data_IF_398812999978
#
_entry.id   IF_398812999978
#
_cell.length_a   1.000
_cell.length_b   1.000
_cell.length_c   1.000
_cell.angle_alpha   90.00
_cell.angle_beta   90.00
_cell.angle_gamma   90.00
#
_symmetry.space_group_name_H-M   'P 1'
#
loop_
_entity.id
_entity.type
_entity.pdbx_description
1 polymer ?
#
# COMPACT_ATOMS: atom_id res chain seq x y z
N UNK A 1 -6.66 7.66 47.77
CA UNK A 1 -7.67 7.35 46.92
C UNK A 1 -7.63 6.07 46.63
N UNK A 2 -8.42 4.74 46.86
CA UNK A 2 -8.43 3.75 46.48
C UNK A 2 -8.91 3.09 45.62
N UNK A 3 -9.02 2.64 44.13
CA UNK A 3 -9.43 1.99 42.88
C UNK A 3 -8.85 0.54 42.72
N UNK A 4 -10.50 -0.18 42.87
CA UNK A 4 -10.53 -1.52 42.43
C UNK A 4 -11.02 -1.48 41.75
N UNK A 5 -10.56 -2.45 40.36
CA UNK A 5 -11.20 -2.87 39.41
C UNK A 5 -11.42 -4.35 39.33
N UNK A 6 -12.96 -4.32 38.81
CA UNK A 6 -13.38 -5.40 39.10
C UNK A 6 -13.63 -6.50 37.88
N UNK A 7 -13.62 -7.47 36.91
CA UNK A 7 -14.22 -8.14 35.79
C UNK A 7 -15.03 -8.86 36.07
N UNK A 8 -16.59 -8.92 35.87
CA UNK A 8 -17.67 -10.04 36.11
C UNK A 8 -17.91 -10.58 34.58
N UNK A 9 -17.86 -11.74 35.02
CA UNK A 9 -17.28 -13.01 33.52
C UNK A 9 -18.90 -13.60 34.03
N UNK A 10 -19.95 -13.59 32.93
CA UNK A 10 -21.18 -14.59 32.91
C UNK A 10 -20.82 -15.34 32.10
N UNK A 11 -20.83 -16.50 32.42
CA UNK A 11 -21.00 -18.04 31.22
C UNK A 11 -22.16 -18.67 30.83
N UNK A 12 -22.04 -18.89 29.85
CA UNK A 12 -23.52 -19.24 28.71
C UNK A 12 -24.13 -20.33 29.90
N UNK A 13 -23.88 -20.76 30.96
CA UNK A 13 -24.56 -21.92 31.71
C UNK A 13 -25.08 -20.96 32.87
N UNK A 14 -24.97 -19.66 32.76
CA UNK A 14 -25.75 -18.71 33.46
C UNK A 14 -24.50 -18.83 35.18
N UNK A 15 -23.50 -18.71 35.77
CA UNK A 15 -22.46 -18.95 36.62
C UNK A 15 -22.27 -17.38 36.52
N UNK A 16 -22.21 -16.66 37.19
CA UNK A 16 -21.29 -15.32 37.61
C UNK A 16 -20.22 -15.22 38.44
N UNK A 17 -18.70 -15.11 37.55
CA UNK A 17 -17.88 -15.04 38.41
C UNK A 17 -17.14 -13.05 38.87
N UNK A 18 -16.47 -12.89 39.67
CA UNK A 18 -16.32 -11.58 39.87
C UNK A 18 -14.57 -11.73 39.99
N UNK A 19 -13.96 -10.97 39.22
CA UNK A 19 -12.23 -11.17 39.36
C UNK A 19 -11.93 -9.99 39.56
N UNK A 20 -11.53 -9.54 40.22
CA UNK A 20 -10.02 -8.08 40.36
C UNK A 20 -8.85 -8.16 39.34
N UNK A 21 -9.30 -7.41 38.77
CA UNK A 21 -8.08 -7.22 37.53
C UNK A 21 -7.09 -6.19 38.14
N UNK A 22 -7.27 -5.20 39.12
CA UNK A 22 -6.13 -4.19 39.19
C UNK A 22 -6.59 -3.51 40.33
N UNK A 23 -5.76 -3.09 41.23
CA UNK A 23 -5.52 -1.89 42.42
C UNK A 23 -4.78 -0.70 42.30
N UNK A 24 -5.10 0.16 42.37
CA UNK A 24 -4.94 1.46 41.91
C UNK A 24 -4.68 2.14 43.09
N UNK A 25 -3.51 2.98 43.47
CA UNK A 25 -3.60 3.95 44.72
C UNK A 25 -3.08 5.38 43.99
N UNK A 26 -3.96 6.38 45.07
CA UNK A 26 -3.39 7.85 44.52
C UNK A 26 -3.74 8.62 45.98
N UNK A 27 -2.77 9.03 45.81
CA UNK A 27 -2.25 10.19 47.63
C UNK A 27 -2.85 11.76 46.81
N UNK A 28 -3.73 12.05 47.90
CA UNK A 28 -4.63 13.11 47.81
C UNK A 28 -3.69 14.40 47.91
N UNK A 29 -2.85 14.11 49.28
CA UNK A 29 -2.32 15.59 49.66
C UNK A 29 -0.71 15.41 49.11
N UNK A 30 -0.03 16.22 48.30
CA UNK A 30 1.10 16.31 47.59
C UNK A 30 1.03 15.25 46.40
N UNK A 31 -0.10 15.41 45.56
CA UNK A 31 -0.34 15.01 43.96
C UNK A 31 0.63 15.47 43.43
N UNK A 32 1.19 15.28 42.59
CA UNK A 32 2.38 15.64 41.24
C UNK A 32 1.51 15.51 40.24
N UNK A 33 2.08 16.02 39.33
CA UNK A 33 1.63 16.08 37.36
C UNK A 33 1.47 14.67 37.08
N UNK A 34 2.52 14.06 37.76
CA UNK A 34 2.98 12.65 36.67
C UNK A 34 1.56 11.63 37.65
N UNK A 35 1.38 11.72 38.54
CA UNK A 35 0.52 10.79 39.44
C UNK A 35 -1.28 10.63 38.75
N UNK A 36 -1.36 12.09 38.31
CA UNK A 36 -2.83 12.20 37.25
C UNK A 36 -3.20 10.99 36.45
N UNK A 37 -4.29 10.89 36.97
CA UNK A 37 -5.20 9.62 36.16
C UNK A 37 -4.30 8.00 36.28
N UNK A 38 -3.93 7.32 34.85
CA UNK A 38 -3.51 6.24 34.46
C UNK A 38 -1.92 6.34 33.98
N UNK A 39 -1.11 5.84 34.79
CA UNK A 39 0.41 5.89 33.75
C UNK A 39 0.38 4.94 32.75
N UNK A 40 1.17 5.37 31.33
CA UNK A 40 1.16 4.31 30.66
C UNK A 40 1.58 2.63 31.42
N UNK A 41 1.97 2.84 32.17
CA UNK A 41 2.96 1.45 32.48
C UNK A 41 1.55 0.98 33.46
N UNK A 42 0.54 1.33 33.96
CA UNK A 42 -0.63 0.82 34.91
C UNK A 42 -1.60 0.36 33.63
N UNK A 43 -1.87 0.95 32.75
CA UNK A 43 -2.86 1.09 31.90
C UNK A 43 -2.03 -0.44 31.36
N UNK A 44 -1.01 -0.64 30.82
CA UNK A 44 -0.46 -1.31 30.40
C UNK A 44 -1.02 -3.03 31.30
N UNK A 45 -0.49 -3.32 32.69
CA UNK A 45 -0.58 -3.89 33.56
C UNK A 45 -2.21 -4.50 33.07
N UNK A 46 -3.16 -3.25 33.35
CA UNK A 46 -4.53 -3.48 33.32
C UNK A 46 -5.18 -4.20 31.98
N UNK A 47 -4.53 -3.89 30.54
CA UNK A 47 -5.22 -4.53 29.69
C UNK A 47 -4.34 -6.05 29.28
N UNK A 48 -3.59 -6.12 30.02
CA UNK A 48 -2.53 -7.48 30.34
C UNK A 48 -3.41 -8.58 31.12
N UNK A 49 -3.82 -8.18 32.24
CA UNK A 49 -4.48 -8.67 33.27
C UNK A 49 -5.74 -9.07 32.68
N UNK A 50 -6.83 -7.86 31.98
CA UNK A 50 -7.85 -8.31 31.32
C UNK A 50 -7.79 -9.39 30.39
N UNK A 51 -7.03 -9.01 29.48
CA UNK A 51 -7.13 -10.16 28.48
C UNK A 51 -6.40 -11.30 28.75
N UNK A 52 -5.85 -11.50 29.85
CA UNK A 52 -5.45 -12.84 29.92
C UNK A 52 -6.78 -13.58 30.65
N UNK A 53 -7.55 -12.68 31.60
CA UNK A 53 -8.95 -13.21 31.94
C UNK A 53 -9.84 -13.59 30.75
N UNK A 54 -10.18 -12.71 30.43
CA UNK A 54 -10.98 -13.03 28.85
C UNK A 54 -10.44 -14.00 27.92
N UNK A 55 -9.52 -13.73 28.04
CA UNK A 55 -9.02 -14.97 26.46
C UNK A 55 -8.46 -16.67 27.40
N UNK A 56 -8.25 -16.42 28.67
CA UNK A 56 -8.77 -17.53 29.32
C UNK A 56 -10.48 -18.09 29.19
N UNK A 57 -11.54 -17.17 30.08
CA UNK A 57 -12.44 -18.11 29.97
C UNK A 57 -12.80 -18.36 28.71
N UNK A 58 -12.89 -17.45 27.92
CA UNK A 58 -13.49 -17.56 26.23
C UNK A 58 -12.61 -19.37 25.35
N UNK A 59 -11.46 -19.64 26.04
CA UNK A 59 -10.77 -20.91 25.84
C UNK A 59 -11.21 -22.04 26.37
N UNK A 60 -11.36 -21.74 27.66
CA UNK A 60 -12.17 -22.79 28.35
C UNK A 60 -13.88 -23.75 27.95
N UNK A 61 -14.72 -21.93 27.67
CA UNK A 61 -15.85 -22.62 27.53
C UNK A 61 -15.97 -23.04 25.31
N UNK A 62 -15.16 -22.37 25.06
CA UNK A 62 -14.83 -22.65 23.31
C UNK A 62 -14.04 -24.66 23.39
N UNK A 63 -13.13 -24.72 24.32
CA UNK A 63 -12.75 -26.10 24.09
C UNK A 63 -13.65 -27.02 24.79
N UNK A 64 -14.60 -26.60 25.91
CA UNK A 64 -15.78 -27.34 26.74
C UNK A 64 -16.75 -27.51 25.21
N UNK A 65 -17.06 -26.38 24.28
CA UNK A 65 -18.19 -26.85 23.46
C UNK A 65 -17.54 -27.64 22.38
N UNK A 66 -16.40 -27.39 21.91
CA UNK A 66 -15.45 -28.04 21.45
C UNK A 66 -15.72 -29.44 21.02
N UNK A 67 -15.71 -30.21 22.65
CA UNK A 67 -15.91 -31.66 22.88
C UNK A 67 -17.63 -31.87 22.50
N UNK A 68 -18.42 -31.74 21.82
CA UNK A 68 -19.79 -31.98 21.57
C UNK A 68 -19.33 -32.13 19.93
N UNK A 69 -19.90 -33.48 19.35
CA UNK A 69 -19.56 -33.91 18.04
C UNK A 69 -20.82 -32.72 17.18
N UNK A 70 -20.64 -32.21 15.91
CA UNK A 70 -21.78 -31.54 15.91
C UNK A 70 -22.62 -32.41 14.74
N UNK A 71 -22.21 -33.61 14.82
CA UNK A 71 -23.27 -34.05 13.16
C UNK A 71 -23.63 -34.90 14.58
N UNK A 72 -23.42 -35.87 15.38
CA UNK A 72 -24.27 -36.45 16.37
C UNK A 72 -24.78 -36.12 17.46
N UNK A 73 -23.96 -35.32 17.96
CA UNK A 73 -24.30 -34.35 19.65
C UNK A 73 -23.81 -35.49 20.64
N UNK A 74 -22.88 -36.30 20.31
CA UNK A 74 -22.09 -36.95 21.33
C UNK A 74 -20.84 -36.60 21.70
N UNK A 75 -20.60 -36.43 23.09
CA UNK A 75 -19.44 -36.05 24.01
C UNK A 75 -18.06 -36.75 23.16
N UNK A 76 -17.31 -35.90 22.87
CA UNK A 76 -16.03 -36.65 22.57
C UNK A 76 -14.61 -36.84 23.77
N UNK A 77 -13.98 -37.81 23.92
CA UNK A 77 -12.90 -38.20 24.63
C UNK A 77 -11.91 -37.20 24.38
N UNK A 78 -11.80 -36.65 25.57
CA UNK A 78 -10.22 -35.80 25.90
C UNK A 78 -9.14 -36.94 25.92
N UNK A 79 -7.98 -36.38 25.24
CA UNK A 79 -7.13 -37.62 24.97
C UNK A 79 -5.65 -37.12 26.12
N UNK A 80 -5.68 -35.75 26.15
CA UNK A 80 -4.12 -35.23 26.87
C UNK A 80 -4.60 -33.34 26.57
N UNK A 81 -3.94 -32.66 27.84
CA UNK A 81 -3.93 -31.01 27.66
C UNK A 81 -2.84 -30.80 27.35
N UNK A 82 -2.30 -29.69 26.58
CA UNK A 82 -1.50 -29.00 26.31
C UNK A 82 -1.40 -27.79 26.88
N UNK A 83 -0.72 -27.39 26.78
CA UNK A 83 -0.27 -25.94 27.36
C UNK A 83 -0.26 -25.15 26.14
N UNK A 84 -0.60 -23.61 25.50
CA UNK A 84 -0.36 -22.89 24.39
C UNK A 84 -0.28 -21.68 24.45
N UNK A 85 1.02 -21.00 23.91
CA UNK A 85 0.76 -19.59 24.23
C UNK A 85 0.30 -18.58 23.13
N UNK A 86 -0.76 -17.95 23.37
CA UNK A 86 -1.24 -17.01 22.29
C UNK A 86 -0.82 -15.77 22.74
N UNK A 87 -0.33 -15.06 21.55
CA UNK A 87 0.64 -13.78 21.23
C UNK A 87 -1.09 -13.11 20.87
N UNK A 88 -1.01 -12.00 21.88
CA UNK A 88 -2.28 -10.78 21.52
C UNK A 88 -1.55 -9.67 21.67
N UNK A 89 -2.69 -8.40 21.13
CA UNK A 89 -2.33 -7.39 21.48
C UNK A 89 -1.90 -6.94 22.86
N UNK A 90 -2.61 -7.21 24.08
CA UNK A 90 -2.12 -7.00 25.31
C UNK A 90 -1.80 -8.04 26.11
N UNK A 91 -0.76 -8.72 25.60
CA UNK A 91 0.22 -9.55 26.10
C UNK A 91 0.30 -11.11 25.21
N UNK A 92 1.03 -12.00 26.32
CA UNK A 92 0.88 -13.73 26.01
C UNK A 92 0.46 -13.68 26.69
N UNK A 93 -0.85 -14.75 26.38
CA UNK A 93 -1.32 -15.63 27.50
C UNK A 93 -1.46 -16.98 27.65
N UNK A 94 -1.16 -17.71 28.33
CA UNK A 94 -1.11 -19.17 28.35
C UNK A 94 -2.28 -19.62 28.68
N UNK A 95 -3.10 -20.72 27.61
CA UNK A 95 -4.40 -21.41 28.03
C UNK A 95 -4.23 -22.57 27.45
N UNK A 96 -4.65 -23.93 27.97
CA UNK A 96 -5.48 -24.80 28.01
C UNK A 96 -5.49 -25.65 26.38
N UNK A 97 -4.92 -25.89 26.23
CA UNK A 97 -5.39 -26.99 24.46
C UNK A 97 -5.61 -28.34 24.40
N UNK A 98 -6.76 -28.75 25.11
CA UNK A 98 -7.36 -30.09 25.00
C UNK A 98 -6.61 -30.61 23.78
N UNK A 99 -6.49 -32.05 23.43
CA UNK A 99 -6.48 -33.23 22.17
C UNK A 99 -7.96 -33.53 22.58
N UNK A 100 -8.82 -33.83 21.46
CA UNK A 100 -9.97 -34.40 21.54
C UNK A 100 -9.90 -35.16 20.75
N UNK A 101 -10.37 -36.73 20.58
CA UNK A 101 -10.44 -37.54 19.57
C UNK A 101 -11.83 -37.29 18.75
N UNK A 102 -11.50 -37.86 17.41
CA UNK A 102 -12.70 -37.46 16.59
C UNK A 102 -13.42 -38.54 16.85
N UNK A 103 -14.53 -38.16 16.55
CA UNK A 103 -15.87 -39.28 16.91
C UNK A 103 -15.68 -40.23 15.71
N UNK A 104 -16.53 -41.30 15.92
CA UNK A 104 -16.82 -42.08 15.21
C UNK A 104 -17.48 -41.99 13.83
N UNK A 105 -19.02 -41.44 13.93
CA UNK A 105 -19.79 -40.82 13.23
C UNK A 105 -18.25 -40.33 12.08
N UNK A 106 -17.98 -39.21 12.25
CA UNK A 106 -17.34 -38.42 11.13
C UNK A 106 -15.47 -39.29 10.49
N UNK A 107 -15.49 -40.37 11.53
CA UNK A 107 -14.68 -41.88 11.02
C UNK A 107 -14.97 -42.29 9.68
N UNK A 108 -14.74 -42.28 8.66
CA UNK A 108 -15.03 -43.09 7.42
C UNK A 108 -13.64 -44.25 7.32
N UNK A 109 -12.89 -44.17 7.83
CA UNK A 109 -11.45 -44.76 7.31
C UNK A 109 -10.91 -45.91 8.17
N UNK A 110 -11.53 -45.87 9.52
CA UNK A 110 -11.26 -46.47 10.40
C UNK A 110 -10.29 -46.57 11.25
N UNK A 111 -9.13 -45.75 11.00
CA UNK A 111 -8.30 -45.02 11.76
C UNK A 111 -8.38 -44.90 12.87
N UNK A 112 -7.87 -46.00 13.62
CA UNK A 112 -7.58 -45.62 15.59
C UNK A 112 -6.61 -44.73 15.52
N UNK A 113 -7.12 -43.98 16.73
CA UNK A 113 -6.60 -42.94 17.06
C UNK A 113 -5.97 -41.30 16.83
N UNK A 114 -7.04 -40.86 15.68
CA UNK A 114 -6.69 -39.41 15.42
C UNK A 114 -6.84 -38.70 16.28
N UNK A 115 -6.13 -37.89 17.27
CA UNK A 115 -6.84 -36.68 18.00
C UNK A 115 -6.53 -35.32 17.29
N UNK A 116 -7.71 -34.02 17.67
CA UNK A 116 -7.23 -32.86 17.09
C UNK A 116 -7.34 -31.98 18.39
N UNK A 117 -6.82 -30.58 17.66
CA UNK A 117 -6.97 -29.50 19.30
C UNK A 117 -7.87 -28.66 18.31
N UNK A 118 -8.66 -28.25 19.19
CA UNK A 118 -9.93 -27.08 18.40
C UNK A 118 -8.97 -26.09 18.09
N UNK A 119 -8.31 -25.44 19.55
CA UNK A 119 -7.67 -24.20 19.54
C UNK A 119 -6.69 -24.24 18.31
N UNK A 120 -5.98 -25.13 18.05
CA UNK A 120 -5.09 -25.02 17.30
C UNK A 120 -5.52 -25.33 15.80
N UNK A 121 -6.71 -25.88 15.37
CA UNK A 121 -7.30 -25.44 14.22
C UNK A 121 -8.24 -23.97 14.05
N UNK A 122 -8.56 -23.58 15.46
CA UNK A 122 -8.94 -21.86 15.06
C UNK A 122 -7.84 -20.93 15.33
N UNK A 123 -6.74 -20.81 15.83
CA UNK A 123 -5.36 -20.29 16.03
C UNK A 123 -3.98 -21.01 15.40
N UNK A 124 -3.59 -21.10 14.30
CA UNK A 124 -2.69 -22.34 13.57
C UNK A 124 -1.33 -21.32 14.12
N UNK A 125 -1.11 -20.45 14.24
CA UNK A 125 0.11 -19.76 13.92
C UNK A 125 0.70 -18.93 15.25
N UNK A 126 -0.67 -19.52 16.77
CA UNK A 126 -0.75 -18.67 17.95
C UNK A 126 -0.49 -17.17 18.06
N UNK A 127 -1.49 -16.78 17.35
CA UNK A 127 -1.17 -15.43 17.21
C UNK A 127 -2.94 -14.59 16.93
N UNK A 128 -3.20 -13.81 17.52
CA UNK A 128 -4.57 -13.24 17.46
C UNK A 128 -4.62 -12.09 16.12
N UNK A 129 -5.51 -12.50 15.09
CA UNK A 129 -6.11 -11.91 14.12
C UNK A 129 -5.44 -10.21 14.06
N UNK A 130 -5.65 -9.73 15.05
CA UNK A 130 -5.74 -8.55 15.43
C UNK A 130 -4.47 -7.83 15.72
N UNK A 131 -3.19 -8.54 16.54
CA UNK A 131 -1.63 -8.16 16.83
C UNK A 131 -0.88 -8.56 15.07
N UNK A 132 -1.52 -9.89 14.38
CA UNK A 132 -0.88 -9.59 12.95
C UNK A 132 -1.21 -8.95 12.07
N UNK A 133 -2.48 -8.22 12.12
CA UNK A 133 -2.91 -6.94 11.52
C UNK A 133 -2.20 -5.61 11.90
N UNK A 134 -2.18 -5.37 13.11
CA UNK A 134 -1.50 -4.09 13.59
C UNK A 134 0.55 -4.22 13.42
N UNK A 135 1.28 -5.54 13.33
CA UNK A 135 2.33 -5.57 13.20
C UNK A 135 2.69 -5.10 11.89
N UNK A 136 1.53 -6.11 11.02
CA UNK A 136 1.69 -5.75 9.43
C UNK A 136 1.46 -4.25 9.06
N UNK A 137 0.87 -3.44 9.65
CA UNK A 137 0.55 -1.89 9.37
C UNK A 137 1.52 -1.15 9.54
N UNK A 138 2.21 -1.43 10.87
CA UNK A 138 3.52 -0.52 11.36
C UNK A 138 4.75 -1.19 10.52
N UNK A 139 4.67 -2.77 10.29
CA UNK A 139 5.91 -3.23 9.37
C UNK A 139 5.70 -2.36 8.18
N UNK A 140 4.40 -2.31 7.49
CA UNK A 140 4.59 -1.58 6.32
C UNK A 140 4.45 0.37 6.07
N UNK A 141 4.50 0.79 7.58
CA UNK A 141 4.97 2.27 7.52
C UNK A 141 6.27 2.28 8.05
N UNK A 142 6.91 1.42 8.78
CA UNK A 142 8.10 1.83 9.23
C UNK A 142 8.92 0.84 9.15
N UNK A 143 10.29 1.07 9.23
CA UNK A 143 11.40 -0.32 9.63
C UNK A 143 10.68 -1.65 10.35
N UNK A 144 10.37 -3.12 10.25
CA UNK A 144 10.05 -3.41 11.08
C UNK A 144 11.10 -3.55 12.84
N UNK A 145 12.05 -2.88 12.73
CA UNK A 145 12.85 -2.98 14.15
C UNK A 145 12.08 -1.71 14.86
N UNK A 146 12.07 -0.89 14.09
CA UNK A 146 11.08 0.44 14.46
C UNK A 146 9.67 -0.28 15.14
N UNK A 147 8.76 -0.79 13.74
CA UNK A 147 7.63 -0.91 14.31
C UNK A 147 7.53 -1.96 15.48
N UNK A 148 8.38 -2.85 15.90
CA UNK A 148 8.78 -3.69 16.85
C UNK A 148 8.79 -2.62 18.08
N UNK A 149 9.34 -1.66 18.01
CA UNK A 149 9.92 -0.87 19.35
C UNK A 149 8.99 0.07 19.18
N UNK A 150 7.69 0.49 19.05
CA UNK A 150 6.62 1.56 18.39
C UNK A 150 5.47 0.60 19.17
N UNK A 151 5.49 -0.95 18.94
CA UNK A 151 4.92 -1.64 19.50
C UNK A 151 4.73 -2.24 20.96
N UNK A 152 6.08 -2.47 21.15
CA UNK A 152 6.57 -2.46 22.90
C UNK A 152 6.61 -1.41 23.99
N UNK A 153 6.28 0.09 23.14
CA UNK A 153 6.28 1.37 23.97
C UNK A 153 5.21 1.65 23.96
N UNK A 154 4.26 1.34 23.08
CA UNK A 154 2.35 1.61 23.66
C UNK A 154 2.10 0.41 23.98
N UNK A 155 2.02 -0.89 23.71
CA UNK A 155 1.45 -2.17 24.03
C UNK A 155 2.37 -2.92 24.95
N UNK A 156 1.85 -3.52 26.30
CA UNK A 156 2.08 -4.02 26.74
C UNK A 156 2.25 -6.18 26.00
N UNK A 157 2.84 -5.31 25.07
CA UNK A 157 2.94 -7.15 23.89
C UNK A 157 4.91 -7.45 24.10
N UNK A 158 5.09 -8.46 24.51
CA UNK A 158 6.94 -8.88 24.47
C UNK A 158 7.00 -8.52 23.04
N UNK A 159 8.92 -7.44 23.05
CA UNK A 159 8.91 -6.89 22.09
C UNK A 159 9.25 -8.15 21.09
N UNK A 160 8.58 -8.00 19.63
CA UNK A 160 8.54 -8.87 18.51
C UNK A 160 9.73 -8.86 18.03
N UNK A 161 11.16 -9.78 17.59
CA UNK A 161 11.59 -9.84 16.76
C UNK A 161 11.57 -9.50 15.59
N UNK A 162 11.79 -8.00 14.92
CA UNK A 162 11.83 -7.79 13.84
C UNK A 162 11.64 -8.79 12.04
N UNK A 163 12.06 -9.86 12.55
CA UNK A 163 11.94 -10.84 11.50
C UNK A 163 10.31 -11.51 12.08
N UNK A 164 9.98 -11.45 12.85
CA UNK A 164 8.84 -12.07 12.92
C UNK A 164 7.45 -10.47 12.47
N UNK A 165 7.76 -9.89 12.91
CA UNK A 165 7.09 -8.43 12.09
C UNK A 165 7.14 -8.68 10.56
N UNK A 166 7.95 -8.88 9.56
CA UNK A 166 8.17 -9.14 8.28
C UNK A 166 7.37 -10.62 8.33
N UNK A 167 7.32 -11.73 8.75
CA UNK A 167 7.16 -12.14 8.04
C UNK A 167 5.18 -12.84 8.43
N UNK A 168 5.07 -11.88 9.33
CA UNK A 168 3.74 -11.69 9.43
C UNK A 168 2.82 -10.55 8.48
N UNK A 169 3.44 -9.38 8.37
CA UNK A 169 3.56 -8.50 6.93
C UNK A 169 3.09 -9.27 5.60
N UNK A 170 4.19 -10.31 4.94
CA UNK A 170 4.22 -11.38 3.81
C UNK A 170 3.08 -11.97 4.21
N UNK A 171 2.44 -12.98 4.98
CA UNK A 171 1.29 -13.47 5.31
C UNK A 171 0.60 -12.48 5.35
N UNK A 172 0.45 -11.35 5.47
CA UNK A 172 -1.11 -10.45 5.24
C UNK A 172 -0.72 -9.83 3.98
N UNK A 173 0.07 -9.76 3.34
CA UNK A 173 0.02 -9.80 1.86
C UNK A 173 -0.49 -10.75 1.19
N UNK A 174 0.02 -12.13 1.58
CA UNK A 174 -0.72 -13.58 1.04
C UNK A 174 -2.28 -13.57 1.13
N UNK A 175 -2.72 -13.01 2.16
CA UNK A 175 -4.14 -13.10 2.53
C UNK A 175 -4.64 -12.15 1.43
N UNK A 176 -4.50 -11.19 1.39
CA UNK A 176 -4.75 -9.75 0.40
C UNK A 176 -5.02 -10.62 -0.82
N UNK A 177 -4.33 -10.86 -1.30
CA UNK A 177 -4.02 -11.86 -2.82
C UNK A 177 -4.85 -12.83 -2.78
N UNK A 178 -5.09 -13.72 -1.99
CA UNK A 178 -6.07 -14.95 -1.52
C UNK A 178 -7.55 -14.36 -1.30
N UNK A 179 -7.71 -13.28 -1.33
CA UNK A 179 -9.11 -12.97 -0.68
C UNK A 179 -9.32 -11.74 -1.89
N UNK A 180 -8.73 -11.69 -3.07
CA UNK A 180 -8.95 -10.95 -3.83
C UNK A 180 -10.61 -11.48 -4.66
N UNK A 181 -11.70 -10.04 -4.81
CA UNK A 181 -12.83 -10.25 -5.07
C UNK A 181 -12.68 -11.03 -7.09
N UNK A 182 -13.44 -11.96 -7.54
CA UNK A 182 -13.49 -11.82 -8.74
C UNK A 182 -14.60 -10.89 -9.81
N UNK A 183 -14.37 -10.72 -10.75
CA UNK A 183 -15.47 -10.05 -11.22
C UNK A 183 -16.82 -10.45 -11.86
N UNK A 184 -17.62 -9.99 -10.93
CA UNK A 184 -19.36 -10.71 -11.13
C UNK A 184 -19.48 -9.98 -12.66
N UNK A 185 -20.50 -10.53 -13.34
CA UNK A 185 -20.80 -10.08 -14.54
C UNK A 185 -22.46 -9.34 -14.43
N UNK A 186 -22.89 -9.93 -12.72
CA UNK A 186 -24.10 -8.90 -12.56
C UNK A 186 -24.01 -7.65 -12.07
N UNK A 187 -24.81 -6.77 -12.66
CA UNK A 187 -24.84 -4.99 -12.33
C UNK A 187 -24.60 -4.17 -13.16
N UNK A 188 -24.93 -2.59 -12.77
CA UNK A 188 -25.12 -1.99 -14.09
C UNK A 188 -23.54 -1.43 -14.44
N UNK A 189 -22.95 -1.20 -15.24
CA UNK A 189 -21.44 -0.47 -15.39
C UNK A 189 -22.00 0.75 -14.97
N UNK A 190 -20.82 1.27 -14.26
CA UNK A 190 -20.64 2.96 -14.10
C UNK A 190 -20.50 3.85 -14.88
N UNK A 191 -21.27 4.46 -15.72
CA UNK A 191 -21.25 5.85 -16.35
C UNK A 191 -20.36 6.66 -16.49
N UNK A 192 -19.71 6.65 -14.94
CA UNK A 192 -18.36 7.38 -14.84
C UNK A 192 -16.85 7.11 -15.34
N UNK A 193 -16.35 7.92 -16.09
CA UNK A 193 -14.90 7.41 -16.61
C UNK A 193 -14.06 6.47 -15.61
N UNK A 194 -14.06 5.52 -16.33
CA UNK A 194 -12.29 4.56 -14.94
C UNK A 194 -11.01 5.54 -15.15
N UNK A 195 -10.39 5.73 -14.43
CA UNK A 195 -8.54 6.28 -14.69
C UNK A 195 -8.16 5.33 -13.77
N UNK A 196 -7.08 5.06 -14.96
CA UNK A 196 -6.07 4.22 -14.10
C UNK A 196 -4.26 5.16 -13.83
N UNK A 197 -4.13 5.71 -13.24
CA UNK A 197 -2.64 6.12 -12.86
C UNK A 197 -1.81 4.73 -12.65
N UNK A 198 -0.90 4.96 -13.69
CA UNK A 198 0.26 4.02 -13.12
C UNK A 198 1.29 4.92 -13.59
N UNK A 199 2.36 4.25 -12.68
CA UNK A 199 3.75 4.40 -12.60
C UNK A 199 5.11 3.36 -11.70
N UNK A 200 6.37 3.93 -12.41
CA UNK A 200 7.41 3.00 -11.74
C UNK A 200 8.27 3.44 -11.21
N UNK A 201 8.48 2.52 -9.86
CA UNK A 201 9.70 3.26 -8.68
C UNK A 201 10.76 2.35 -8.96
N UNK A 202 11.68 2.85 -8.80
CA UNK A 202 13.07 1.79 -8.67
C UNK A 202 13.47 1.92 -7.38
N UNK A 203 13.60 0.96 -6.38
CA UNK A 203 14.59 0.67 -5.36
C UNK A 203 15.70 -0.02 -4.67
N UNK A 204 15.86 -0.45 -4.21
CA UNK A 204 17.95 -0.71 -4.05
C UNK A 204 17.41 -2.36 -4.04
N UNK A 205 17.90 -3.26 -4.70
CA UNK A 205 18.22 -4.27 -4.47
C UNK A 205 18.77 -5.30 -3.19
N UNK A 206 18.26 -6.27 -3.26
CA UNK A 206 19.08 -6.87 -1.62
C UNK A 206 20.59 -7.08 -2.47
N UNK A 207 21.85 -7.92 -1.73
CA UNK A 207 23.19 -8.16 -2.54
C UNK A 207 22.56 -9.73 -3.05
N UNK A 208 23.13 -10.16 -3.61
CA UNK A 208 23.30 -11.35 -4.55
C UNK A 208 21.88 -11.14 -5.96
N UNK A 209 21.05 -10.31 -5.91
CA UNK A 209 20.55 -9.78 -6.99
C UNK A 209 21.22 -9.46 -8.33
N UNK A 210 20.62 -10.20 -9.58
CA UNK A 210 21.08 -9.59 -10.69
C UNK A 210 21.36 -7.97 -11.13
N UNK A 211 20.09 -7.08 -10.60
CA UNK A 211 20.37 -5.84 -10.76
C UNK A 211 20.67 -5.14 -9.72
N UNK A 212 21.27 -3.79 -9.44
CA UNK A 212 21.13 -3.07 -8.32
C UNK A 212 19.97 -2.28 -7.81
N UNK A 213 18.93 -2.67 -8.23
CA UNK A 213 17.83 -1.99 -8.37
C UNK A 213 16.68 -2.88 -8.78
N UNK A 214 15.25 -2.81 -8.26
CA UNK A 214 14.20 -3.57 -8.55
C UNK A 214 13.04 -2.17 -8.78
N UNK A 215 11.97 -2.75 -9.73
CA UNK A 215 11.10 -2.08 -10.47
C UNK A 215 10.01 -2.41 -9.30
N UNK A 216 9.52 -1.62 -8.84
CA UNK A 216 7.50 -1.69 -8.02
C UNK A 216 6.95 -1.01 -9.27
N UNK A 217 5.70 -1.70 -9.48
CA UNK A 217 4.99 -1.01 -10.01
C UNK A 217 4.12 -0.45 -8.80
N UNK A 218 3.65 0.84 -9.15
CA UNK A 218 2.25 1.42 -7.72
C UNK A 218 1.06 2.13 -9.18
N UNK A 219 0.36 2.45 -8.19
CA UNK A 219 -0.90 3.14 -8.75
C UNK A 219 -1.95 3.35 -8.41
N UNK A 220 -3.16 4.20 -9.22
CA UNK A 220 -4.63 3.74 -8.17
C UNK A 220 -5.47 3.76 -9.66
N UNK A 221 -6.69 3.88 -9.33
CA UNK A 221 -7.79 3.55 -10.26
C UNK A 221 -9.02 4.24 -9.21
N UNK A 222 -9.03 5.68 -9.97
CA UNK A 222 -9.84 6.70 -9.69
C UNK A 222 -11.17 6.27 -10.77
N UNK A 223 -12.38 6.57 -9.61
CA UNK A 223 -14.01 6.64 -10.86
C UNK A 223 -14.45 8.10 -9.59
N UNK A 224 -14.88 8.68 -10.44
CA UNK A 224 -16.00 9.78 -9.62
C UNK A 224 -16.66 9.42 -8.32
N UNK A 225 -16.68 10.38 -7.31
CA UNK A 225 -17.42 9.90 -6.43
C UNK A 225 -17.44 8.76 -5.46
N UNK A 226 -16.09 7.78 -6.26
CA UNK A 226 -15.53 6.86 -4.95
C UNK A 226 -13.90 7.01 -4.46
N UNK A 227 -13.47 6.65 -3.25
CA UNK A 227 -12.60 6.45 -2.71
C UNK A 227 -11.98 5.65 -4.09
N UNK A 228 -9.91 5.83 -4.28
CA UNK A 228 -9.21 5.58 -4.90
C UNK A 228 -8.92 4.60 -4.53
N UNK A 229 -8.40 3.35 -5.26
CA UNK A 229 -8.06 2.19 -5.09
C UNK A 229 -7.04 1.99 -5.38
N UNK A 230 -6.10 1.86 -4.59
CA UNK A 230 -4.20 1.91 -4.69
C UNK A 230 -3.64 0.35 -5.18
N UNK A 231 -2.99 0.21 -5.81
CA UNK A 231 -2.74 -1.18 -6.06
C UNK A 231 -0.92 -0.82 -6.33
N UNK A 232 -0.11 -2.15 -5.68
CA UNK A 232 1.24 -2.09 -5.79
C UNK A 232 1.97 -3.22 -6.42
N UNK A 233 2.83 -3.43 -7.19
CA UNK A 233 3.30 -5.36 -7.24
C UNK A 233 4.91 -4.72 -7.68
N UNK A 234 5.32 -5.93 -7.21
CA UNK A 234 7.43 -6.33 -8.00
C UNK A 234 6.80 -7.10 -8.69
N UNK A 235 7.36 -7.10 -10.14
CA UNK A 235 6.81 -7.69 -11.27
C UNK A 235 7.81 -9.03 -11.08
N UNK A 236 8.53 -9.74 -9.81
CA UNK A 236 8.87 -11.05 -9.41
C UNK A 236 8.21 -11.67 -8.37
N UNK A 237 6.89 -10.66 -7.85
CA UNK A 237 6.22 -11.28 -6.51
C UNK A 237 4.98 -12.52 -6.99
N UNK A 238 4.87 -13.00 -5.95
CA UNK A 238 3.93 -14.30 -6.10
C UNK A 238 2.86 -14.33 -6.93
N UNK A 239 2.30 -13.50 -6.44
CA UNK A 239 1.00 -12.97 -7.66
C UNK A 239 1.00 -12.40 -8.92
N UNK A 240 0.45 -12.94 -9.86
CA UNK A 240 0.14 -12.01 -11.58
C UNK A 240 0.27 -10.74 -10.94
N UNK A 241 0.95 -9.58 -11.76
CA UNK A 241 0.58 -7.96 -11.73
C UNK A 241 -0.55 -8.14 -12.48
N UNK A 242 -1.41 -8.45 -13.22
CA UNK A 242 -2.11 -8.29 -14.07
C UNK A 242 -3.34 -8.82 -13.16
N UNK A 243 -3.41 -10.07 -12.21
CA UNK A 243 -4.21 -10.51 -11.34
C UNK A 243 -4.64 -9.23 -10.22
N UNK A 244 -3.21 -9.05 -9.92
CA UNK A 244 -3.45 -7.55 -8.56
C UNK A 244 -4.09 -6.34 -9.48
N UNK A 245 -4.24 -5.62 -10.09
CA UNK A 245 -4.51 -4.61 -11.31
C UNK A 245 -5.97 -4.99 -11.35
N UNK A 246 -6.28 -6.24 -12.26
CA UNK A 246 -7.74 -6.55 -12.30
C UNK A 246 -8.42 -6.70 -11.14
N UNK A 247 -8.09 -7.06 -9.75
CA UNK A 247 -8.37 -7.16 -8.70
C UNK A 247 -8.88 -5.37 -8.12
N UNK A 248 -7.57 -4.17 -8.68
CA UNK A 248 -8.28 -3.35 -8.30
C UNK A 248 -9.34 -2.49 -8.77
N UNK A 249 -9.41 -3.16 -10.11
CA UNK A 249 -9.97 -2.75 -11.14
C UNK A 249 -11.83 -2.81 -10.95
N UNK A 250 -11.57 -4.20 -10.37
CA UNK A 250 -13.12 -4.71 -9.80
C UNK A 250 -13.32 -4.15 -8.82
N UNK A 251 -12.92 -4.11 -8.01
CA UNK A 251 -13.20 -3.51 -6.55
C UNK A 251 -13.48 -2.02 -7.24
N UNK A 252 -13.34 -1.36 -7.84
CA UNK A 252 -13.72 0.29 -8.31
C UNK A 252 -15.32 -0.04 -9.31
N UNK A 253 -16.02 -1.17 -9.45
CA UNK A 253 -16.71 -1.71 -10.33
C UNK A 253 -16.40 -1.84 -11.70
N UNK A 254 -15.12 -1.94 -12.30
CA UNK A 254 -15.40 -2.61 -13.72
C UNK A 254 -15.80 -4.05 -14.30
N UNK A 255 -15.90 -3.45 -15.17
CA UNK A 255 -16.53 -4.78 -16.15
C UNK A 255 -16.03 -4.93 -17.20
N UNK A 256 -15.82 -6.58 -18.00
CA UNK A 256 -15.04 -6.94 -19.12
C UNK A 256 -15.62 -6.09 -19.99
N UNK A 257 -15.22 -5.88 -21.24
CA UNK A 257 -15.49 -4.87 -21.63
C UNK A 257 -15.58 -3.41 -21.66
N UNK A 258 -15.60 -2.70 -20.43
CA UNK A 258 -16.21 -1.45 -20.28
C UNK A 258 -14.71 -0.61 -20.68
N UNK A 259 -14.39 0.54 -21.63
CA UNK A 259 -13.63 1.25 -21.58
C UNK A 259 -12.69 1.94 -20.09
N UNK A 260 -11.30 1.47 -20.78
CA UNK A 260 -10.52 2.26 -19.77
C UNK A 260 -9.48 3.67 -20.44
N UNK A 261 -9.38 4.53 -19.39
CA UNK A 261 -8.12 6.05 -19.44
C UNK A 261 -7.48 5.40 -18.58
N UNK A 262 -5.62 6.05 -19.32
CA UNK A 262 -4.58 4.85 -18.49
C UNK A 262 -3.77 6.24 -18.59
N UNK A 263 -3.46 6.88 -17.78
CA UNK A 263 -2.49 8.18 -17.63
C UNK A 263 -1.12 7.31 -16.83
N UNK A 264 -0.04 7.58 -17.92
CA UNK A 264 1.65 6.98 -17.54
C UNK A 264 2.47 8.20 -18.26
N UNK A 265 3.46 7.10 -17.77
CA UNK A 265 5.11 8.54 -18.31
C UNK A 265 5.36 8.11 -19.60
N UNK A 266 4.72 7.41 -20.43
CA UNK A 266 4.88 6.89 -21.78
C UNK A 266 5.33 5.83 -22.05
N UNK A 267 6.18 5.39 -21.03
CA UNK A 267 6.62 3.31 -21.03
C UNK A 267 5.72 2.47 -21.44
N UNK A 268 5.76 2.13 -22.72
CA UNK A 268 4.45 1.44 -23.45
C UNK A 268 4.31 -0.20 -22.37
N UNK A 269 5.33 -0.53 -21.50
CA UNK A 269 5.24 -1.44 -21.07
C UNK A 269 3.99 -1.64 -20.08
N UNK A 270 3.68 -0.51 -19.52
CA UNK A 270 2.63 0.46 -18.10
C UNK A 270 1.47 -0.08 -18.70
N UNK A 271 0.99 0.74 -19.82
CA UNK A 271 -0.63 0.99 -20.51
C UNK A 271 -0.76 -0.61 -20.84
N UNK A 272 -0.10 -1.43 -21.83
CA UNK A 272 0.04 -2.55 -22.07
C UNK A 272 -0.04 -3.69 -20.73
N UNK A 273 0.31 -3.40 -19.91
CA UNK A 273 -0.07 -4.24 -18.47
C UNK A 273 -1.91 -4.13 -18.60
N UNK A 274 -1.95 -2.82 -18.35
CA UNK A 274 -3.64 -2.18 -17.86
C UNK A 274 -4.77 -2.91 -19.22
N UNK A 275 -3.63 -2.79 -20.41
CA UNK A 275 -4.89 -3.57 -21.91
C UNK A 275 -4.68 -4.66 -21.37
N UNK A 276 -3.85 -5.58 -20.67
CA UNK A 276 -4.09 -6.83 -20.79
C UNK A 276 -4.80 -7.36 -19.68
N UNK A 277 -4.64 -6.51 -18.66
CA UNK A 277 -5.46 -7.04 -17.55
C UNK A 277 -7.36 -6.55 -17.60
N UNK A 278 -7.41 -5.49 -18.54
CA UNK A 278 -8.41 -5.75 -18.62
C UNK A 278 -9.40 -6.20 -19.80
N UNK A 279 -8.82 -6.35 -20.62
CA UNK A 279 -9.18 -7.51 -21.69
C UNK A 279 -9.97 -6.29 -22.59
N UNK A 280 -9.96 -5.30 -22.64
CA UNK A 280 -10.68 -4.19 -23.60
C UNK A 280 -10.22 -3.00 -23.92
N UNK A 281 -10.88 -2.34 -24.68
CA UNK A 281 -10.10 -1.21 -24.91
C UNK A 281 -9.43 0.17 -23.74
N UNK A 282 -8.47 0.60 -24.13
CA UNK A 282 -7.97 1.09 -23.31
C UNK A 282 -7.53 2.36 -23.97
N UNK A 283 -7.31 3.54 -23.77
CA UNK A 283 -7.03 4.83 -23.84
C UNK A 283 -6.11 5.35 -22.91
N UNK A 284 -4.91 5.60 -23.63
CA UNK A 284 -3.98 5.70 -23.29
C UNK A 284 -3.68 7.31 -23.25
N UNK A 285 -3.56 8.42 -22.07
CA UNK A 285 -2.58 9.34 -22.22
C UNK A 285 -1.43 9.65 -21.47
N UNK A 286 -0.63 10.18 -22.14
CA UNK A 286 0.72 10.87 -21.58
C UNK A 286 1.00 11.69 -20.91
N UNK A 287 1.41 11.29 -19.66
CA UNK A 287 1.12 12.36 -18.00
C UNK A 287 1.87 13.70 -18.42
N UNK A 288 1.38 14.77 -18.41
CA UNK A 288 1.55 15.73 -18.19
C UNK A 288 2.74 16.68 -17.75
N UNK A 289 2.54 15.72 -16.19
CA UNK A 289 3.58 15.82 -15.47
C UNK A 289 5.10 15.56 -15.79
N UNK A 290 5.27 14.35 -17.12
CA UNK A 290 6.60 14.09 -17.22
C UNK A 290 6.85 14.68 -18.47
N UNK A 291 5.68 15.49 -19.27
CA UNK A 291 5.86 16.41 -20.28
C UNK A 291 6.84 17.65 -19.91
N UNK A 292 5.99 18.37 -18.85
CA UNK A 292 6.36 19.38 -18.02
C UNK A 292 7.76 19.01 -17.14
N UNK A 293 8.35 17.95 -16.63
CA UNK A 293 9.80 17.64 -16.47
C UNK A 293 10.40 18.25 -17.59
N UNK A 294 10.27 17.07 -18.56
CA UNK A 294 11.28 17.15 -19.54
C UNK A 294 11.27 18.41 -20.46
N UNK A 295 10.50 19.49 -20.67
CA UNK A 295 10.37 21.34 -20.37
C UNK A 295 11.53 21.65 -19.83
N UNK A 296 11.14 21.62 -18.51
CA UNK A 296 11.96 22.59 -17.52
C UNK A 296 12.87 22.78 -17.59
N UNK A 297 14.13 21.90 -18.11
CA UNK A 297 15.32 21.88 -17.81
C UNK A 297 15.33 23.09 -19.30
N UNK A 298 14.83 22.79 -20.29
CA UNK A 298 15.32 23.38 -21.61
C UNK A 298 14.69 24.77 -21.75
N UNK A 299 13.45 25.22 -20.39
CA UNK A 299 12.80 26.79 -20.28
C UNK A 299 14.37 27.38 -19.39
N UNK A 300 14.92 26.46 -18.24
CA UNK A 300 15.96 27.35 -17.44
C UNK A 300 17.25 27.36 -18.56
N UNK A 301 17.42 26.61 -18.89
CA UNK A 301 18.78 26.88 -20.03
C UNK A 301 18.43 28.04 -20.64
N UNK A 302 17.32 28.44 -21.26
CA UNK A 302 17.02 29.56 -22.32
C UNK A 302 17.07 30.93 -21.02
N UNK A 303 16.63 30.56 -20.28
CA UNK A 303 16.25 31.79 -19.05
C UNK A 303 17.93 32.11 -18.79
N UNK A 304 18.36 30.76 -18.48
CA UNK A 304 20.02 30.94 -18.34
C UNK A 304 20.73 31.84 -19.29
N UNK A 305 20.65 31.67 -20.49
CA UNK A 305 21.25 32.31 -21.79
C UNK A 305 20.69 33.77 -21.91
N UNK A 306 19.11 33.73 -22.09
CA UNK A 306 18.62 35.09 -21.83
C UNK A 306 19.02 36.59 -20.90
N UNK A 307 19.77 35.57 -19.80
CA UNK A 307 20.25 36.70 -18.96
C UNK A 307 21.63 36.94 -19.07
N UNK A 308 21.82 36.73 -20.14
CA UNK A 308 23.30 36.85 -20.26
C UNK A 308 23.53 37.88 -21.43
N UNK A 309 24.90 38.85 -21.53
CA UNK A 309 24.82 39.78 -22.08
C UNK A 309 25.73 39.50 -23.71
N UNK A 310 24.87 38.91 -24.67
CA UNK A 310 25.19 38.82 -25.88
C UNK A 310 25.48 40.13 -26.84
N UNK A 311 26.31 39.96 -27.72
CA UNK A 311 26.68 40.08 -28.99
C UNK A 311 25.14 40.80 -30.34
N UNK A 312 24.33 39.90 -30.08
CA UNK A 312 23.06 39.82 -31.10
C UNK A 312 22.16 38.81 -30.03
N UNK A 313 21.70 39.38 -29.06
CA UNK A 313 20.33 38.34 -28.16
C UNK A 313 19.49 38.35 -28.36
N UNK A 314 18.92 38.70 -29.93
CA UNK A 314 17.86 37.91 -30.80
C UNK A 314 17.44 36.53 -31.38
N UNK A 315 18.45 35.58 -31.10
CA UNK A 315 18.47 34.22 -30.99
C UNK A 315 18.03 33.68 -29.93
N UNK A 316 18.61 34.00 -28.28
CA UNK A 316 17.50 34.25 -27.05
C UNK A 316 16.47 34.33 -26.80
N UNK A 317 16.29 35.07 -27.39
CA UNK A 317 14.48 35.49 -27.08
C UNK A 317 13.96 34.62 -28.14
N UNK A 318 13.97 35.07 -29.51
CA UNK A 318 13.25 33.60 -30.29
C UNK A 318 13.21 32.36 -29.69
N UNK A 319 14.25 31.87 -29.32
CA UNK A 319 14.04 30.47 -28.63
C UNK A 319 13.38 30.58 -27.28
N UNK A 320 13.45 31.58 -26.37
CA UNK A 320 12.22 31.71 -25.60
C UNK A 320 10.31 31.87 -26.29
N UNK A 321 10.37 32.64 -26.87
CA UNK A 321 9.53 32.65 -27.67
C UNK A 321 8.75 30.90 -28.09
N UNK A 322 10.13 30.17 -28.98
CA UNK A 322 9.73 29.01 -29.21
C UNK A 322 9.35 27.88 -27.96
N UNK A 323 10.08 27.88 -26.98
CA UNK A 323 9.64 27.33 -26.00
C UNK A 323 8.20 26.91 -25.06
N UNK A 324 7.70 29.02 -25.36
CA UNK A 324 6.44 28.97 -24.87
C UNK A 324 5.58 28.50 -25.49
N UNK A 325 5.85 28.69 -26.84
CA UNK A 325 4.49 28.12 -27.72
C UNK A 325 4.82 26.57 -28.23
N UNK A 326 5.94 26.22 -27.84
CA UNK A 326 5.93 24.55 -27.72
C UNK A 326 5.10 24.24 -26.37
N UNK A 327 5.03 24.72 -25.34
CA UNK A 327 4.71 24.22 -24.44
C UNK A 327 2.58 24.41 -24.71
N UNK A 328 2.56 25.19 -24.72
CA UNK A 328 1.08 25.91 -24.87
C UNK A 328 0.43 24.69 -26.01
N UNK A 329 1.15 24.51 -27.03
CA UNK A 329 0.40 23.15 -28.43
C UNK A 329 0.54 22.08 -27.75
N UNK A 330 1.26 21.55 -26.63
CA UNK A 330 1.11 20.51 -25.99
C UNK A 330 0.30 20.21 -25.31
N UNK A 331 0.16 21.71 -24.71
CA UNK A 331 -1.06 21.71 -23.50
C UNK A 331 -2.11 21.55 -24.15
N UNK A 332 -2.46 22.01 -25.03
CA UNK A 332 -3.92 21.92 -26.77
C UNK A 332 -3.88 20.64 -27.31
N UNK A 333 -3.03 19.89 -26.99
CA UNK A 333 -2.44 18.68 -27.97
C UNK A 333 -2.24 18.72 -29.26
N UNK A 334 -1.37 19.32 -29.68
CA UNK A 334 -1.40 19.36 -30.56
C UNK A 334 0.22 19.45 -31.17
N UNK A 335 0.88 18.34 -30.63
CA UNK A 335 2.26 17.85 -31.12
C UNK A 335 3.00 17.81 -31.99
N UNK A 336 1.89 17.51 -33.12
CA UNK A 336 3.26 17.72 -34.34
C UNK A 336 3.72 19.51 -34.72
N UNK A 337 2.71 20.22 -34.09
CA UNK A 337 3.45 21.45 -34.20
C UNK A 337 3.90 22.11 -32.86
N UNK A 338 4.25 21.33 -31.78
CA UNK A 338 4.93 21.59 -30.80
C UNK A 338 6.27 21.13 -31.47
N UNK A 339 6.23 20.01 -31.88
CA UNK A 339 7.83 19.24 -32.82
C UNK A 339 8.54 20.24 -33.34
N UNK A 340 7.50 20.87 -34.45
CA UNK A 340 7.92 22.25 -35.03
C UNK A 340 8.50 23.53 -34.43
N UNK A 341 7.98 23.78 -33.19
CA UNK A 341 8.45 24.91 -32.83
C UNK A 341 9.84 24.40 -31.85
N UNK A 342 10.45 23.13 -31.29
CA UNK A 342 11.22 22.17 -31.26
C UNK A 342 12.36 22.36 -32.30
N UNK A 343 12.13 22.39 -33.25
CA UNK A 343 12.89 22.46 -34.34
C UNK A 343 13.40 23.87 -34.38
N UNK A 344 12.50 24.85 -34.52
CA UNK A 344 12.97 26.61 -34.67
C UNK A 344 14.12 26.31 -33.32
N UNK A 345 13.75 26.10 -32.25
CA UNK A 345 14.93 26.20 -31.17
C UNK A 345 16.01 26.10 -31.32
N UNK A 346 15.89 24.73 -32.00
CA UNK A 346 17.57 23.77 -32.17
C UNK A 346 17.93 25.22 -33.12
N UNK A 347 17.45 25.34 -34.02
CA UNK A 347 17.68 26.50 -35.46
C UNK A 347 18.06 27.94 -34.69
N UNK A 348 17.32 28.21 -33.30
CA UNK A 348 18.29 29.99 -32.97
C UNK A 348 18.97 29.43 -32.02
N UNK A 349 19.28 28.44 -31.19
CA UNK A 349 20.43 28.03 -30.57
C UNK A 349 21.56 27.72 -31.26
N UNK A 350 21.52 27.33 -32.86
CA UNK A 350 22.38 27.28 -33.39
C UNK A 350 22.87 28.44 -33.90
N UNK A 351 22.43 29.35 -34.38
CA UNK A 351 22.38 30.54 -34.87
C UNK A 351 22.90 31.87 -33.39
N UNK A 352 22.56 31.51 -32.41
CA UNK A 352 23.39 31.85 -31.18
C UNK A 352 24.73 31.64 -31.30
N UNK A 353 25.19 30.84 -31.30
CA UNK A 353 26.83 30.21 -31.35
C UNK A 353 27.05 30.72 -32.52
N UNK A 354 26.70 30.73 -33.66
CA UNK A 354 27.36 31.43 -34.90
C UNK A 354 27.60 32.85 -35.20
N UNK A 355 26.19 34.09 -34.36
CA UNK A 355 26.45 35.13 -34.14
C UNK A 355 27.20 35.77 -32.45
N UNK A 356 27.42 35.17 -31.85
CA UNK A 356 28.03 35.13 -30.67
C UNK A 356 29.46 34.43 -30.22
N UNK A 357 29.85 33.64 -30.78
CA UNK A 357 31.07 32.71 -30.80
C UNK A 357 31.14 31.55 -29.89
N UNK A 358 31.98 30.81 -29.77
CA UNK A 358 32.19 29.43 -29.37
C UNK A 358 32.13 29.66 -27.66
N UNK A 359 31.89 30.53 -27.14
CA UNK A 359 32.15 30.67 -25.71
C UNK A 359 31.05 30.36 -25.20
N UNK A 360 29.75 29.74 -25.99
CA UNK A 360 28.49 29.35 -25.63
C UNK A 360 28.15 27.92 -26.09
N UNK A 361 28.79 27.65 -27.03
CA UNK A 361 29.05 26.10 -27.49
C UNK A 361 28.51 25.21 -27.01
N UNK A 362 29.27 24.67 -25.73
CA UNK A 362 28.81 23.64 -24.91
C UNK A 362 27.36 23.72 -24.35
N UNK A 363 26.77 25.00 -24.16
CA UNK A 363 25.20 25.60 -23.43
C UNK A 363 24.01 25.18 -24.84
N UNK A 364 24.92 25.64 -25.89
CA UNK A 364 23.53 25.71 -26.75
C UNK A 364 23.75 23.86 -27.42
N UNK A 365 24.96 23.36 -27.41
CA UNK A 365 25.02 22.15 -27.60
C UNK A 365 24.07 20.99 -26.88
N UNK A 366 24.30 21.35 -25.61
CA UNK A 366 23.27 20.54 -24.58
C UNK A 366 22.08 21.27 -24.75
N UNK A 367 21.23 22.62 -25.21
CA UNK A 367 20.14 22.44 -25.09
C UNK A 367 19.45 22.31 -26.58
N UNK A 368 20.37 21.64 -28.05
CA UNK A 368 19.64 21.06 -28.75
C UNK A 368 19.63 19.84 -28.48
N UNK A 369 20.52 19.13 -27.79
CA UNK A 369 20.31 17.71 -27.46
C UNK A 369 19.32 17.10 -26.45
N UNK A 370 18.89 18.60 -25.75
CA UNK A 370 17.47 17.80 -24.70
C UNK A 370 16.01 17.92 -25.85
N UNK A 371 16.53 19.20 -26.57
CA UNK A 371 15.42 20.07 -27.34
C UNK A 371 14.71 18.14 -28.25
N UNK A 372 16.03 17.78 -28.66
CA UNK A 372 16.05 16.28 -30.06
C UNK A 372 15.22 15.12 -28.64
N UNK A 373 16.10 14.94 -27.99
CA UNK A 373 15.31 14.10 -26.58
C UNK A 373 13.56 14.13 -26.65
N UNK A 374 13.45 15.49 -26.01
CA UNK A 374 11.77 16.03 -25.96
C UNK A 374 11.16 15.55 -27.20
N UNK A 375 11.73 16.39 -28.30
CA UNK A 375 10.97 15.76 -29.26
C UNK A 375 10.56 14.23 -29.78
N UNK A 376 11.74 13.50 -29.71
CA UNK A 376 11.74 11.81 -29.91
C UNK A 376 10.60 11.14 -28.74
N UNK A 377 10.46 12.02 -27.77
CA UNK A 377 9.98 11.71 -26.84
C UNK A 377 8.30 11.81 -27.01
N UNK A 378 7.69 12.83 -27.67
CA UNK A 378 6.93 13.68 -28.14
C UNK A 378 6.17 12.74 -29.58
N UNK A 379 7.22 12.20 -30.21
CA UNK A 379 7.05 11.50 -31.53
C UNK A 379 6.78 10.31 -31.59
N UNK A 380 7.24 9.42 -30.22
CA UNK A 380 7.47 8.30 -29.97
C UNK A 380 5.76 8.21 -29.11
N UNK A 381 4.94 9.30 -27.89
CA UNK A 381 4.05 9.42 -27.77
C UNK A 381 2.71 9.80 -28.53
N UNK A 382 3.23 10.22 -29.66
CA UNK A 382 2.13 10.96 -30.18
C UNK A 382 0.19 11.06 -30.06
N UNK A 383 0.19 9.68 -30.51
CA UNK A 383 -1.09 9.46 -30.05
C UNK A 383 -1.80 9.42 -28.71
N UNK A 384 -1.01 9.33 -27.90
CA UNK A 384 -1.11 9.80 -26.44
C UNK A 384 -1.19 11.05 -25.95
N UNK A 385 -0.77 11.88 -26.36
CA UNK A 385 -1.23 13.71 -26.51
C UNK A 385 -2.45 13.89 -26.70
N UNK A 386 -2.92 14.40 -25.52
CA UNK A 386 -4.50 14.88 -25.64
C UNK A 386 -4.92 16.09 -25.77
N UNK A 387 -6.02 16.73 -25.25
CA UNK A 387 -5.50 17.99 -25.14
C UNK A 387 -5.82 18.24 -23.77
N UNK A 388 -5.10 18.69 -22.97
CA UNK A 388 -4.78 18.86 -21.57
C UNK A 388 -5.74 19.56 -21.09
N UNK A 389 -5.60 21.14 -21.97
CA UNK A 389 -6.30 22.06 -21.66
C UNK A 389 -7.88 21.55 -21.47
N UNK A 390 -9.00 20.85 -22.26
CA UNK A 390 -10.06 20.45 -22.49
C UNK A 390 -10.10 19.35 -21.12
N UNK A 391 -9.54 18.71 -20.97
CA UNK A 391 -9.61 17.40 -20.07
C UNK A 391 -9.31 18.53 -18.49
N UNK A 392 -8.49 19.66 -18.38
CA UNK A 392 -8.33 19.95 -17.20
C UNK A 392 -9.56 20.68 -16.65
N UNK A 393 -10.60 21.58 -17.81
CA UNK A 393 -11.61 22.50 -17.58
C UNK A 393 -12.37 21.82 -17.63
N UNK A 394 -12.97 20.16 -17.88
CA UNK A 394 -13.91 19.41 -17.55
C UNK A 394 -13.50 18.10 -15.96
N UNK A 395 -12.69 19.20 -15.40
CA UNK A 395 -12.29 18.24 -14.01
C UNK A 395 -11.68 17.00 -14.49
N UNK A 396 -11.00 16.54 -15.37
CA UNK A 396 -10.62 14.70 -15.72
C UNK A 396 -8.95 15.41 -15.73
N UNK A 397 -8.36 14.12 -14.61
CA UNK A 397 -7.13 14.17 -14.43
C UNK A 397 -6.21 14.08 -15.71
N UNK A 398 -5.04 15.10 -15.70
CA UNK A 398 -4.23 15.81 -16.97
C UNK A 398 -2.63 14.73 -16.66
N UNK A 399 -2.36 14.40 -15.34
CA UNK A 399 -1.51 14.34 -15.02
C UNK A 399 -1.23 12.88 -13.41
N UNK A 400 -0.41 11.99 -13.49
CA UNK A 400 -0.09 11.11 -11.95
C UNK A 400 0.66 12.37 -11.07
N UNK A 401 0.44 13.58 -10.83
CA UNK A 401 0.93 13.95 -10.33
C UNK A 401 0.29 14.02 -8.62
N UNK A 402 -1.23 13.03 -9.37
CA UNK A 402 -2.37 12.83 -7.77
C UNK A 402 -1.67 11.04 -7.26
N UNK A 403 -1.14 10.55 -8.44
CA UNK A 403 -0.47 8.73 -8.40
C UNK A 403 1.18 9.63 -8.21
N UNK A 404 1.66 10.47 -8.16
CA UNK A 404 3.50 10.76 -7.63
C UNK A 404 3.15 10.69 -6.26
N UNK A 405 1.99 11.14 -5.41
CA UNK A 405 1.59 10.70 -4.37
C UNK A 405 1.41 9.37 -3.86
N UNK A 406 0.87 7.84 -4.80
CA UNK A 406 1.39 6.82 -4.35
C UNK A 406 2.64 6.33 -4.67
N UNK A 407 3.34 6.82 -5.47
CA UNK A 407 5.26 6.39 -5.46
C UNK A 407 6.00 6.84 -4.08
N UNK A 408 5.29 8.53 -4.39
CA UNK A 408 6.04 8.75 -2.24
C UNK A 408 5.56 7.75 -1.21
N UNK A 409 4.36 7.67 -1.41
CA UNK A 409 3.24 7.22 -0.04
C UNK A 409 4.19 5.59 0.11
N UNK A 410 3.93 4.70 -1.59
CA UNK A 410 4.07 3.51 -1.42
C UNK A 410 5.43 3.10 -1.59
N UNK A 411 6.38 3.81 -2.10
CA UNK A 411 7.88 3.24 -2.34
C UNK A 411 8.77 4.06 -1.69
N UNK A 412 8.85 5.31 -1.65
CA UNK A 412 9.72 6.59 -1.29
C UNK A 412 9.43 6.29 0.51
N UNK A 413 8.88 6.25 0.77
CA UNK A 413 8.06 6.28 2.07
C UNK A 413 8.85 5.52 2.92
N UNK A 414 8.44 4.29 2.70
CA UNK A 414 8.89 2.98 3.10
C UNK A 414 10.29 2.36 2.43
N UNK A 415 10.23 2.04 1.09
CA UNK A 415 11.47 1.82 0.58
C UNK A 415 12.40 1.92 0.01
N UNK A 416 12.73 3.16 -0.39
CA UNK A 416 13.87 3.82 -1.04
C UNK A 416 14.51 5.50 -0.51
N UNK A 417 13.71 6.58 -0.71
CA UNK A 417 14.23 7.59 -0.33
C UNK A 417 14.60 7.99 1.57
N UNK A 418 13.29 7.49 1.90
CA UNK A 418 13.24 7.92 3.28
C UNK A 418 13.36 7.07 4.27
N UNK A 419 13.93 5.48 3.96
CA UNK A 419 14.51 4.50 4.58
C UNK A 419 15.36 3.86 3.53
N UNK A 420 16.43 4.14 3.69
CA UNK A 420 17.62 3.48 3.25
C UNK A 420 17.87 1.92 3.55
N UNK A 421 16.80 0.90 2.76
CA UNK A 421 16.84 -0.63 2.79
C UNK A 421 17.26 -1.16 1.39
N UNK A 422 17.26 -2.75 1.96
CA UNK A 422 17.58 -3.06 -0.16
C UNK A 422 16.79 -3.59 0.68
N UNK A 423 16.07 -4.74 -0.16
CA UNK A 423 14.46 -5.82 -0.71
C UNK A 423 15.52 -6.67 -1.69
N UNK A 424 14.92 -8.22 -1.01
CA UNK A 424 14.11 -8.93 -2.38
C UNK A 424 13.16 -8.97 -3.07
N UNK A 425 13.06 -9.22 -4.37
CA UNK A 425 11.65 -9.12 -5.08
C UNK A 425 10.79 -9.19 -4.24
N UNK A 426 10.19 -10.39 -3.68
CA UNK A 426 9.29 -11.10 -2.34
C UNK A 426 8.98 -10.18 -1.63
N UNK A 427 10.08 -9.27 -0.69
CA UNK A 427 9.86 -9.03 -0.27
C UNK A 427 9.23 -7.18 -0.02
N UNK A 428 9.51 -7.00 -1.53
CA UNK A 428 9.41 -5.56 -1.92
C UNK A 428 8.10 -5.53 -2.16
N UNK A 429 7.28 -6.55 -2.83
CA UNK A 429 6.28 -7.01 -3.25
C UNK A 429 5.10 -7.07 -2.34
N UNK A 430 5.64 -7.94 -1.42
CA UNK A 430 4.52 -8.11 -0.43
C UNK A 430 4.25 -6.63 0.74
N UNK A 431 5.34 -5.63 1.04
CA UNK A 431 5.51 -4.65 1.75
C UNK A 431 4.83 -3.97 0.60
N UNK A 432 5.17 -3.63 -0.43
CA UNK A 432 4.35 -3.03 -1.44
C UNK A 432 2.83 -2.98 -1.66
N UNK A 433 2.36 -4.58 -1.17
CA UNK A 433 0.71 -5.03 -1.37
C UNK A 433 0.13 -4.05 0.18
N UNK A 434 0.80 -4.75 1.26
CA UNK A 434 0.05 -4.51 2.63
C UNK A 434 0.30 -2.57 2.55
N UNK A 435 1.16 -2.27 1.75
CA UNK A 435 0.92 -0.48 2.02
C UNK A 435 -0.12 -0.02 1.28
N UNK A 436 -0.04 -0.63 0.16
CA UNK A 436 -1.44 -0.35 -0.65
C UNK A 436 -2.81 -0.67 0.27
N UNK A 437 -2.76 -1.43 1.06
CA UNK A 437 -4.09 -1.90 1.57
C UNK A 437 -4.02 -0.75 3.03
N UNK A 438 -2.95 -0.61 3.53
CA UNK A 438 -2.82 0.49 4.85
C UNK A 438 -3.20 1.90 4.18
N UNK A 439 -2.84 1.86 2.99
CA UNK A 439 -3.48 3.55 2.85
C UNK A 439 -4.59 4.00 2.42
N UNK A 440 -5.08 3.15 1.66
CA UNK A 440 -6.72 2.88 1.37
C UNK A 440 -7.63 2.45 2.57
N UNK A 441 -7.11 1.98 3.66
CA UNK A 441 -7.87 1.52 5.38
C UNK A 441 -8.42 -0.12 4.77
N UNK A 442 -7.95 -0.57 4.61
CA UNK A 442 -8.20 -1.64 4.21
C UNK A 442 -8.22 -2.97 5.19
N UNK A 443 -7.23 -2.64 6.16
CA UNK A 443 -6.77 -3.63 7.21
C UNK A 443 -7.13 -2.77 8.73
N UNK A 444 -8.37 -2.13 8.42
CA UNK A 444 -9.26 -2.28 9.29
C UNK A 444 -9.98 -3.50 9.73
N UNK A 445 -9.54 -4.20 11.32
CA UNK A 445 -10.34 -5.12 11.59
C UNK A 445 -12.03 -5.02 11.15
N UNK A 446 -12.36 -6.04 10.89
CA UNK A 446 -14.31 -5.73 10.59
C UNK A 446 -14.53 -5.37 12.50
N UNK A 447 -15.32 -4.32 12.11
CA UNK A 447 -16.68 -3.61 13.31
C UNK A 447 -17.10 -5.21 13.81
N UNK A 448 -16.61 -5.55 15.14
CA UNK A 448 -17.44 -6.68 15.97
C UNK A 448 -18.57 -6.07 15.65
N UNK A 449 -20.24 -6.53 15.03
CA UNK A 449 -21.57 -6.66 15.22
C UNK A 449 -21.71 -6.29 16.90
N UNK A 450 -22.09 -5.11 17.04
CA UNK A 450 -22.17 -4.75 18.76
C UNK A 450 -24.00 -5.32 18.40
N UNK A 451 -23.80 -6.35 18.88
CA UNK A 451 -25.40 -6.94 19.05
C UNK A 451 -25.73 -6.06 20.16
N UNK A 452 -26.62 -5.41 19.90
CA UNK A 452 -27.56 -4.43 20.78
C UNK A 452 -27.93 -5.15 21.89
N UNK A 453 -27.55 -4.86 23.42
CA UNK A 453 -28.22 -5.23 24.06
C UNK A 453 -29.90 -4.77 24.17
#
# INVERSE_FOLDING_TARGET
VDWTIKLEARTGWGDVETIEVARLHRRVVGLTAEELGLSLAEAKDVLAELQRLVLQTQMEEYTLCARLCPECMKLRRQRDCRTRNIQTLFGTVTVDAPRISICPCQNTMNFVDISLSPLAQLLPDRCAPELRRVQAELGARHSFREAGRLLSMLLPCSPPNHATIRNRTHRVATEIETTRPEASKEGAASSAEMVVMIDGAHIRAAPGHQTRQLDVTVGKVEVAGRQPRRFAFAPRGAASPLSTLRAALVEQGWRPGQALTVISDGEAALPNLVRAAAGGPVHHILDWFHIAMRLRPIEQMILGLTSRDFRDPRPACSAQASIERARRLLWHGRPGQASEELIRLMNHAADLTLRNGDHHLATTTDLRRLCAELRCYILNNYDAIVSYHRRYHGDRPVSTSRAEGCVDEIANARMSKRQRMRWSPRGAHHVAVVRAAVLDGRLKAPLLEREAA
#
